data_IF_709820390888
#
_entry.id   IF_709820390888
#
_cell.length_a   1.000
_cell.length_b   1.000
_cell.length_c   1.000
_cell.angle_alpha   90.00
_cell.angle_beta   90.00
_cell.angle_gamma   90.00
#
_symmetry.space_group_name_H-M   'P 1'
#
loop_
_entity.id
_entity.type
_entity.pdbx_description
1 polymer ?
#
# COMPACT_ATOMS: atom_id res chain seq x y z
N UNK A 1 -19.98 -10.78 -19.02
CA UNK A 1 -20.44 -10.43 -20.04
C UNK A 1 -21.11 -9.15 -20.54
N UNK A 2 -22.94 -9.47 -19.56
CA UNK A 2 -23.33 -8.65 -19.78
C UNK A 2 -23.04 -6.70 -19.54
N UNK A 3 -21.96 -6.79 -18.41
CA UNK A 3 -21.63 -5.45 -18.38
C UNK A 3 -20.56 -4.92 -19.74
N UNK A 4 -20.09 -5.73 -20.30
CA UNK A 4 -18.93 -5.13 -21.20
C UNK A 4 -20.24 -5.10 -22.60
N UNK A 5 -21.17 -5.36 -23.03
CA UNK A 5 -22.22 -5.48 -23.52
C UNK A 5 -22.76 -3.96 -23.55
N UNK A 6 -22.84 -3.90 -22.17
CA UNK A 6 -23.88 -2.51 -21.97
C UNK A 6 -22.55 -1.52 -21.90
N UNK A 7 -21.10 -1.65 -21.86
CA UNK A 7 -20.56 -0.41 -22.17
C UNK A 7 -20.36 -0.22 -23.68
N UNK A 8 -20.35 -1.38 -24.21
CA UNK A 8 -20.66 -1.78 -25.87
C UNK A 8 -21.78 -0.31 -26.45
N UNK A 9 -22.63 -0.63 -26.05
CA UNK A 9 -23.83 -0.14 -26.50
C UNK A 9 -24.02 1.58 -25.97
N UNK A 10 -23.10 1.88 -24.38
CA UNK A 10 -22.96 3.24 -24.34
C UNK A 10 -21.78 4.01 -25.60
N UNK A 11 -20.58 3.33 -25.96
CA UNK A 11 -19.77 3.87 -26.86
C UNK A 11 -20.37 4.01 -28.23
N UNK A 12 -21.61 3.08 -28.70
CA UNK A 12 -22.07 3.33 -29.59
C UNK A 12 -22.82 5.00 -29.51
N UNK A 13 -24.12 5.20 -28.89
CA UNK A 13 -24.11 6.10 -28.67
C UNK A 13 -23.48 7.23 -28.76
N UNK A 14 -22.28 7.56 -27.98
CA UNK A 14 -21.30 8.59 -27.83
C UNK A 14 -21.15 9.22 -29.14
N UNK A 15 -20.40 7.59 -29.73
CA UNK A 15 -19.74 7.56 -31.12
C UNK A 15 -21.06 8.40 -31.94
N UNK A 16 -22.14 8.18 -32.27
CA UNK A 16 -23.29 8.28 -33.19
C UNK A 16 -23.49 9.96 -32.77
N UNK A 17 -23.18 10.19 -31.48
CA UNK A 17 -23.68 12.04 -31.36
C UNK A 17 -22.40 12.89 -31.23
N UNK A 18 -21.02 12.16 -31.45
CA UNK A 18 -19.88 12.93 -31.63
C UNK A 18 -18.64 11.95 -32.36
N UNK A 19 -18.64 12.01 -34.06
CA UNK A 19 -18.15 11.28 -34.65
C UNK A 19 -16.79 11.12 -34.82
N UNK A 20 -16.26 12.58 -34.47
CA UNK A 20 -14.75 13.08 -34.55
C UNK A 20 -14.04 13.07 -33.19
N UNK A 21 -14.74 12.33 -31.50
CA UNK A 21 -14.10 12.29 -30.32
C UNK A 21 -13.44 11.02 -31.04
N UNK A 22 -12.19 10.90 -30.52
CA UNK A 22 -10.96 9.79 -30.51
C UNK A 22 -11.76 8.67 -29.52
N UNK A 23 -11.91 7.60 -30.08
CA UNK A 23 -12.40 6.68 -29.21
C UNK A 23 -11.88 5.60 -27.72
N UNK A 24 -10.37 6.51 -28.13
CA UNK A 24 -9.39 6.33 -26.70
C UNK A 24 -9.63 7.14 -25.86
N UNK A 25 -10.67 8.26 -26.02
CA UNK A 25 -11.41 9.43 -24.82
C UNK A 25 -12.20 9.31 -24.25
N UNK A 26 -13.06 7.83 -24.77
CA UNK A 26 -14.20 7.51 -24.10
C UNK A 26 -14.32 6.30 -22.77
N UNK A 27 -15.01 7.12 -21.92
CA UNK A 27 -14.70 6.15 -20.64
C UNK A 27 -15.06 4.67 -20.82
N UNK A 28 -14.52 4.10 -20.42
CA UNK A 28 -14.86 2.26 -20.23
C UNK A 28 -15.47 1.93 -19.04
N UNK A 29 -15.49 2.63 -17.94
CA UNK A 29 -15.95 2.60 -16.81
C UNK A 29 -17.02 3.21 -16.54
N UNK A 30 -17.95 2.64 -16.51
CA UNK A 30 -19.52 3.11 -16.18
C UNK A 30 -19.46 3.98 -14.32
N UNK A 31 -20.41 4.97 -15.22
CA UNK A 31 -19.83 6.23 -13.19
C UNK A 31 -20.22 4.94 -11.98
N UNK A 32 -20.81 4.02 -12.14
CA UNK A 32 -21.34 2.80 -11.24
C UNK A 32 -19.61 2.22 -10.89
N UNK A 33 -18.74 2.09 -11.29
CA UNK A 33 -18.08 1.30 -11.90
C UNK A 33 -17.19 2.01 -11.13
N UNK A 34 -17.33 3.57 -11.30
CA UNK A 34 -15.90 4.88 -11.01
C UNK A 34 -16.33 4.61 -9.53
N UNK A 35 -17.45 4.92 -8.79
CA UNK A 35 -17.79 4.88 -7.71
C UNK A 35 -17.55 3.78 -7.22
N UNK A 36 -17.52 3.01 -7.43
CA UNK A 36 -17.53 1.58 -6.77
C UNK A 36 -15.69 1.53 -6.61
N UNK A 37 -14.78 1.44 -7.51
CA UNK A 37 -13.55 1.94 -7.30
C UNK A 37 -13.19 2.94 -6.86
N UNK A 38 -13.86 3.91 -6.62
CA UNK A 38 -13.55 5.38 -5.06
C UNK A 38 -13.97 4.41 -3.86
N UNK A 39 -14.90 3.89 -3.56
CA UNK A 39 -15.24 3.27 -2.76
C UNK A 39 -13.82 2.12 -2.24
N UNK A 40 -13.85 1.29 -3.59
CA UNK A 40 -12.14 0.19 -2.95
C UNK A 40 -11.26 1.18 -2.80
N UNK A 41 -10.77 2.73 -3.68
CA UNK A 41 -9.77 3.47 -2.61
C UNK A 41 -10.00 4.07 -1.39
N UNK A 42 -10.56 3.89 -0.89
CA UNK A 42 -11.26 4.92 0.41
C UNK A 42 -9.99 4.10 1.32
N UNK A 43 -9.11 3.64 1.20
CA UNK A 43 -8.46 3.43 2.62
C UNK A 43 -7.24 3.73 2.05
N UNK A 44 -6.56 5.13 1.90
CA UNK A 44 -5.62 5.78 2.00
C UNK A 44 -5.34 6.31 3.32
N UNK A 45 -4.86 5.22 4.37
CA UNK A 45 -3.89 5.31 5.45
C UNK A 45 -2.72 6.08 5.43
N UNK A 46 -2.80 7.35 6.12
CA UNK A 46 -1.85 8.43 5.79
C UNK A 46 -0.77 7.62 6.42
N UNK A 47 0.50 6.95 6.17
CA UNK A 47 2.03 6.76 6.72
C UNK A 47 2.87 7.94 6.59
N UNK A 48 3.66 7.87 7.92
CA UNK A 48 4.30 8.69 8.14
C UNK A 48 5.78 9.33 6.82
N UNK A 49 5.53 9.70 5.76
CA UNK A 49 6.64 9.55 4.99
C UNK A 49 7.89 10.12 5.56
N UNK A 50 7.67 10.83 6.67
CA UNK A 50 9.05 11.41 7.22
C UNK A 50 9.81 10.75 7.98
N UNK A 51 9.42 9.23 8.17
CA UNK A 51 9.51 8.47 9.18
C UNK A 51 10.38 6.86 8.88
N UNK A 52 11.28 6.63 8.39
CA UNK A 52 11.83 5.58 8.58
C UNK A 52 11.67 4.25 9.33
N UNK A 53 11.74 3.04 8.55
CA UNK A 53 10.80 1.95 9.37
C UNK A 53 11.47 1.50 10.91
N UNK A 54 13.04 1.70 10.68
CA UNK A 54 13.92 1.47 11.56
C UNK A 54 13.40 2.35 12.58
N UNK A 55 13.32 3.49 12.32
CA UNK A 55 12.74 5.07 12.96
C UNK A 55 11.70 4.97 14.23
N UNK A 56 10.82 4.32 13.39
CA UNK A 56 9.79 3.92 14.14
C UNK A 56 9.17 2.76 15.03
N UNK A 57 10.82 1.92 14.41
CA UNK A 57 10.31 0.35 15.77
C UNK A 57 11.41 1.22 16.64
N UNK A 58 12.41 1.83 16.49
CA UNK A 58 13.16 2.52 17.71
C UNK A 58 12.41 2.97 18.79
N UNK A 59 11.12 4.13 18.09
CA UNK A 59 10.12 4.65 19.22
C UNK A 59 9.47 3.39 19.83
N UNK A 60 8.80 2.60 19.55
CA UNK A 60 8.32 1.43 19.41
C UNK A 60 9.32 0.81 20.81
N UNK A 61 10.94 0.13 20.44
CA UNK A 61 11.77 -0.10 21.80
C UNK A 61 11.81 0.92 22.44
N UNK A 62 11.55 2.06 22.45
CA UNK A 62 11.56 3.29 23.59
C UNK A 62 10.50 3.16 24.40
N UNK A 63 9.19 2.83 23.61
CA UNK A 63 8.08 2.99 24.54
C UNK A 63 7.56 1.39 24.97
N UNK A 64 8.07 0.56 24.98
CA UNK A 64 7.67 -0.71 25.88
C UNK A 64 8.80 -1.79 25.23
N UNK A 65 10.10 -1.43 26.00
CA UNK A 65 11.24 -2.43 25.52
C UNK A 65 11.23 -3.49 26.33
N UNK A 66 10.19 -3.94 27.02
CA UNK A 66 10.55 -5.46 27.77
C UNK A 66 9.10 -6.20 27.15
N UNK A 67 8.61 -5.57 26.50
CA UNK A 67 7.32 -6.53 25.23
C UNK A 67 8.30 -7.27 24.30
N UNK A 68 7.54 -8.64 24.45
CA UNK A 68 7.87 -9.49 23.27
C UNK A 68 7.57 -9.04 22.02
N UNK A 69 8.69 -8.92 21.45
CA UNK A 69 9.04 -8.28 19.84
C UNK A 69 8.41 -9.77 18.90
N UNK A 70 9.36 -10.84 19.07
CA UNK A 70 9.58 -11.94 18.44
C UNK A 70 9.38 -13.10 18.88
N UNK A 71 8.65 -13.96 18.45
CA UNK A 71 7.98 -15.48 19.17
C UNK A 71 9.10 -16.14 17.75
N UNK A 72 9.94 -17.15 18.53
CA UNK A 72 10.10 -18.02 17.33
C UNK A 72 10.37 -19.53 18.64
N UNK A 73 9.90 -20.54 17.77
CA UNK A 73 10.09 -22.14 18.60
C UNK A 73 10.90 -22.15 19.60
N UNK A 74 12.06 -21.92 19.74
CA UNK A 74 13.47 -21.40 20.27
C UNK A 74 13.30 -20.55 21.77
N UNK A 75 12.98 -19.37 21.11
CA UNK A 75 13.28 -18.30 22.04
C UNK A 75 12.58 -17.39 21.74
N UNK A 76 12.17 -16.25 22.49
CA UNK A 76 11.34 -14.69 22.47
C UNK A 76 12.65 -13.95 22.61
N UNK A 77 12.54 -12.78 22.04
CA UNK A 77 13.10 -11.32 22.05
C UNK A 77 12.44 -10.08 22.50
N UNK A 78 12.50 -9.64 23.26
CA UNK A 78 11.94 -8.22 23.92
C UNK A 78 12.49 -7.52 22.45
N UNK A 79 11.66 -6.09 22.47
CA UNK A 79 11.99 -5.03 21.57
C UNK A 79 13.39 -4.83 21.73
N UNK A 80 13.92 -4.60 23.06
CA UNK A 80 14.98 -4.28 23.74
C UNK A 80 16.19 -5.12 23.13
N UNK A 81 16.36 -6.42 23.26
CA UNK A 81 17.17 -7.51 22.56
C UNK A 81 17.47 -7.55 20.95
N UNK A 82 16.13 -7.44 20.12
CA UNK A 82 16.27 -7.15 19.06
C UNK A 82 16.54 -6.13 18.58
N UNK A 83 16.58 -5.15 19.08
CA UNK A 83 16.99 -3.72 18.41
C UNK A 83 18.95 -3.49 18.81
N UNK A 84 19.04 -4.08 20.01
CA UNK A 84 20.41 -4.34 20.59
C UNK A 84 21.14 -5.07 19.59
N UNK A 85 20.47 -6.75 18.94
CA UNK A 85 20.81 -7.32 18.02
C UNK A 85 21.17 -6.57 16.97
N UNK A 86 20.17 -5.93 16.18
CA UNK A 86 20.31 -5.23 15.29
C UNK A 86 21.23 -4.29 14.71
N UNK A 87 21.74 -3.94 15.79
CA UNK A 87 22.49 -2.39 15.84
C UNK A 87 23.84 -2.91 15.62
N UNK A 88 24.19 -4.22 16.40
CA UNK A 88 25.18 -4.64 16.51
C UNK A 88 25.72 -5.40 15.16
N UNK A 89 24.69 -5.86 14.39
CA UNK A 89 24.85 -6.11 12.74
C UNK A 89 25.07 -5.07 12.27
N UNK A 90 24.17 -3.79 12.61
CA UNK A 90 24.56 -2.38 11.61
C UNK A 90 25.99 -2.05 11.39
N UNK A 91 26.40 -1.91 12.77
CA UNK A 91 27.85 -1.32 12.67
C UNK A 91 28.90 -2.12 12.19
N UNK A 92 28.77 -4.03 12.34
CA UNK A 92 29.09 -4.74 11.81
C UNK A 92 29.32 -4.77 10.21
N UNK A 93 28.21 -4.72 9.09
CA UNK A 93 27.75 -4.17 8.10
C UNK A 93 28.42 -3.03 7.70
N UNK A 94 28.59 -1.46 8.42
CA UNK A 94 29.27 -0.60 8.19
C UNK A 94 30.69 -0.67 8.31
N UNK A 95 31.68 -1.47 9.08
CA UNK A 95 32.75 -1.91 9.03
C UNK A 95 33.05 -2.96 7.83
N UNK A 96 32.70 -3.60 7.54
CA UNK A 96 32.56 -4.32 6.09
C UNK A 96 32.64 -3.90 4.91
N UNK A 97 31.54 -3.00 4.33
CA UNK A 97 31.57 -1.95 3.76
C UNK A 97 32.43 -1.48 3.09
#
# INVERSE_FOLDING_TARGET
>A
IESMAQHFGNWLNVIVENPDKSLAKLPILSGLQQKQLEEWNNGAVAYPQESTIHQLFEEQVNRTPDAVAVVDEKQQLTYRELNEKANQLAHYLQQCG
#
